data_IF_798845097194
#
_entry.id   IF_798845097194
#
_cell.length_a   1.000
_cell.length_b   1.000
_cell.length_c   1.000
_cell.angle_alpha   90.00
_cell.angle_beta   90.00
_cell.angle_gamma   90.00
#
_symmetry.space_group_name_H-M   'P 1'
#
loop_
_entity.id
_entity.type
_entity.pdbx_description
1 polymer ?
#
# COMPACT_ATOMS: atom_id res chain seq x y z
N UNK A 1 -43.77 -12.46 23.72
CA UNK A 1 -42.12 -13.17 23.87
C UNK A 1 -41.86 -12.76 22.30
N UNK A 2 -41.79 -12.00 21.47
CA UNK A 2 -40.74 -11.85 20.07
C UNK A 2 -39.45 -12.03 20.24
N UNK A 3 -38.89 -13.28 19.96
CA UNK A 3 -37.36 -13.62 20.42
C UNK A 3 -36.59 -13.06 19.08
N UNK A 4 -36.13 -12.04 20.19
CA UNK A 4 -35.27 -11.12 18.70
C UNK A 4 -34.10 -11.93 18.80
N UNK A 5 -34.04 -12.31 17.36
CA UNK A 5 -33.10 -13.27 16.50
C UNK A 5 -31.76 -12.15 16.60
N UNK A 6 -30.72 -12.21 18.19
CA UNK A 6 -30.02 -11.69 17.56
C UNK A 6 -28.70 -12.23 16.59
N UNK A 7 -28.10 -11.48 15.93
CA UNK A 7 -27.21 -12.14 14.47
C UNK A 7 -26.01 -11.43 14.62
N UNK A 8 -24.89 -12.03 15.43
CA UNK A 8 -23.95 -11.65 15.65
C UNK A 8 -22.92 -12.12 14.32
N UNK A 9 -22.36 -10.92 13.83
CA UNK A 9 -21.08 -10.78 12.82
C UNK A 9 -21.19 -10.86 11.69
N UNK A 10 -21.66 -9.56 11.20
CA UNK A 10 -21.25 -9.15 9.81
C UNK A 10 -21.50 -7.75 9.24
N UNK A 11 -20.13 -6.96 10.13
CA UNK A 11 -19.62 -5.68 9.91
C UNK A 11 -18.78 -5.76 9.49
N UNK A 12 -18.29 -5.02 8.43
CA UNK A 12 -17.12 -4.81 7.91
C UNK A 12 -17.56 -2.75 8.17
N UNK A 13 -18.39 -2.78 9.31
CA UNK A 13 -18.87 -1.28 9.39
C UNK A 13 -17.52 -0.75 10.03
N UNK A 14 -16.82 0.35 9.53
CA UNK A 14 -16.23 1.34 10.21
C UNK A 14 -16.94 1.79 10.93
N UNK A 15 -16.99 2.04 12.39
CA UNK A 15 -17.68 2.90 13.19
C UNK A 15 -16.94 4.18 13.32
N UNK A 16 -17.52 5.07 12.35
CA UNK A 16 -17.10 6.53 12.41
C UNK A 16 -17.24 7.21 13.56
N UNK A 17 -18.24 6.69 14.37
CA UNK A 17 -18.54 7.39 15.67
C UNK A 17 -17.37 7.98 16.85
N UNK A 18 -16.45 6.63 16.33
CA UNK A 18 -15.15 6.48 17.22
C UNK A 18 -14.34 7.84 16.95
N UNK A 19 -14.36 8.21 16.11
CA UNK A 19 -13.28 9.41 15.29
C UNK A 19 -14.09 10.88 16.33
N UNK A 20 -14.36 10.52 17.19
CA UNK A 20 -15.51 11.63 18.10
C UNK A 20 -14.35 11.68 19.08
N UNK A 21 -13.87 10.59 19.33
CA UNK A 21 -12.92 10.70 20.42
C UNK A 21 -11.17 10.78 20.06
N UNK A 22 -10.81 12.04 20.76
CA UNK A 22 -9.48 12.54 20.41
C UNK A 22 -8.23 12.55 20.78
N UNK A 23 -7.80 11.07 20.98
CA UNK A 23 -7.04 10.27 20.92
C UNK A 23 -5.90 9.54 20.10
N UNK A 24 -6.51 10.07 19.23
CA UNK A 24 -5.70 9.81 18.07
C UNK A 24 -4.66 11.07 17.29
N UNK A 25 -3.76 10.88 18.30
CA UNK A 25 -2.23 12.08 18.33
C UNK A 25 -1.02 11.68 16.90
N UNK A 26 -1.20 10.27 16.57
CA UNK A 26 -0.37 9.80 15.84
C UNK A 26 -1.18 10.12 14.20
N UNK A 27 -0.10 11.00 13.39
CA UNK A 27 -0.18 11.15 12.06
C UNK A 27 -0.89 9.82 10.88
N UNK A 28 -2.27 9.78 10.76
CA UNK A 28 -2.67 8.87 9.64
C UNK A 28 -2.04 9.84 8.30
N UNK A 29 -1.92 8.91 7.72
CA UNK A 29 -1.90 9.09 6.22
C UNK A 29 -3.14 9.68 5.55
N UNK A 30 -2.73 11.30 4.76
CA UNK A 30 -3.52 11.72 4.66
C UNK A 30 -3.85 11.76 3.31
N UNK A 31 -4.82 10.81 2.86
CA UNK A 31 -5.20 10.91 1.63
C UNK A 31 -5.44 11.24 0.72
N UNK A 32 -5.35 12.93 0.48
CA UNK A 32 -5.15 13.80 -0.61
C UNK A 32 -3.90 14.89 -0.26
N UNK A 33 -3.04 14.34 0.19
CA UNK A 33 -1.55 14.96 0.03
C UNK A 33 -0.70 13.94 -1.39
N UNK A 34 0.24 14.79 -1.94
CA UNK A 34 1.48 14.71 -2.56
C UNK A 34 1.77 13.04 -2.17
N UNK A 35 1.86 11.62 -2.95
CA UNK A 35 2.62 11.23 -2.86
C UNK A 35 1.54 9.78 -1.82
N UNK A 36 0.42 10.04 -1.84
CA UNK A 36 -0.31 8.87 -1.89
C UNK A 36 -1.18 7.87 -2.42
N UNK A 37 -1.39 6.52 -1.97
CA UNK A 37 -2.27 5.70 -2.97
C UNK A 37 -3.28 5.26 -1.41
N UNK A 38 -4.43 5.61 -1.68
CA UNK A 38 -5.60 4.78 -0.50
C UNK A 38 -6.94 4.23 -1.71
N UNK A 39 -7.95 3.67 -0.99
CA UNK A 39 -8.72 2.79 -1.51
C UNK A 39 -8.71 2.27 -2.94
N UNK A 40 -9.38 2.38 -3.83
CA UNK A 40 -9.12 1.59 -5.35
C UNK A 40 -8.41 2.15 -6.41
N UNK A 41 -7.46 1.83 -6.21
CA UNK A 41 -6.50 3.22 -5.49
C UNK A 41 -6.47 4.62 -6.32
N UNK A 42 -6.58 5.31 -5.27
CA UNK A 42 -6.68 6.49 -5.96
C UNK A 42 -5.11 6.99 -5.59
N UNK A 43 -4.50 7.59 -6.43
CA UNK A 43 -3.11 8.01 -6.14
C UNK A 43 -3.16 10.05 -6.05
N UNK A 44 -2.25 10.40 -5.45
CA UNK A 44 -2.12 12.04 -6.00
C UNK A 44 -0.01 11.91 -5.94
N UNK A 45 0.35 12.14 -7.30
CA UNK A 45 1.58 12.71 -7.83
C UNK A 45 2.03 13.85 -6.95
N UNK A 46 3.60 13.48 -7.26
CA UNK A 46 4.42 14.48 -6.91
C UNK A 46 4.12 16.14 -7.41
N UNK A 47 3.39 16.04 -8.52
CA UNK A 47 2.75 16.98 -9.12
C UNK A 47 1.17 17.69 -8.45
N UNK A 48 1.14 17.10 -7.51
CA UNK A 48 -0.21 16.73 -6.94
C UNK A 48 -1.65 16.72 -6.71
N UNK A 49 -1.33 16.08 -8.86
CA UNK A 49 -2.41 15.77 -9.86
C UNK A 49 -3.02 14.40 -9.18
N UNK A 50 -4.58 14.09 -9.27
CA UNK A 50 -4.98 13.04 -8.47
C UNK A 50 -5.03 12.20 -9.64
N UNK A 51 -4.67 11.07 -9.82
CA UNK A 51 -5.43 10.25 -11.17
C UNK A 51 -5.20 8.68 -10.29
N UNK A 52 -5.72 7.48 -11.20
CA UNK A 52 -6.07 6.33 -10.51
C UNK A 52 -5.44 5.15 -11.87
N UNK A 53 -4.71 4.49 -10.46
CA UNK A 53 -3.67 3.46 -11.48
C UNK A 53 -4.69 1.90 -11.21
N UNK A 54 -5.41 1.24 -10.96
CA UNK A 54 -6.44 0.17 -11.59
C UNK A 54 -5.48 -1.07 -10.97
N UNK A 55 -4.35 -1.50 -11.92
CA UNK A 55 -3.28 -2.84 -11.80
C UNK A 55 -4.26 -4.00 -12.00
N UNK A 56 -3.75 -5.17 -11.32
CA UNK A 56 -4.60 -6.44 -11.81
C UNK A 56 -4.86 -6.80 -10.12
N UNK A 57 -5.80 -7.66 -9.99
CA UNK A 57 -5.78 -8.53 -8.67
C UNK A 57 -4.47 -9.38 -8.82
N UNK A 58 -4.18 -9.87 -7.66
CA UNK A 58 -3.01 -11.20 -7.61
C UNK A 58 -1.75 -10.63 -8.26
N UNK A 59 -1.66 -9.72 -8.98
CA UNK A 59 -0.44 -8.90 -9.77
C UNK A 59 0.66 -8.08 -8.23
N UNK A 60 2.10 -7.73 -8.78
CA UNK A 60 2.49 -6.57 -8.19
C UNK A 60 3.00 -5.77 -9.34
N UNK A 61 3.39 -4.25 -8.66
CA UNK A 61 3.60 -3.00 -9.62
C UNK A 61 4.57 -2.41 -8.54
N UNK A 62 5.38 -2.04 -9.82
CA UNK A 62 6.23 -1.18 -8.80
C UNK A 62 5.79 0.24 -8.42
N UNK A 63 5.13 0.93 -7.73
CA UNK A 63 4.94 2.26 -7.43
C UNK A 63 5.96 3.34 -7.39
N UNK A 64 7.27 3.13 -7.41
CA UNK A 64 8.58 3.60 -7.35
C UNK A 64 9.93 3.14 -7.67
N UNK A 65 10.80 3.28 -8.24
CA UNK A 65 11.73 2.92 -8.64
C UNK A 65 12.92 3.98 -8.35
N UNK A 66 14.01 4.16 -7.80
CA UNK A 66 14.59 5.27 -7.87
C UNK A 66 16.45 4.06 -7.58
N UNK A 67 17.32 4.67 -8.44
CA UNK A 67 19.06 4.26 -8.49
C UNK A 67 18.75 3.59 -6.78
N UNK A 68 18.39 4.52 -5.78
CA UNK A 68 18.90 3.56 -4.51
C UNK A 68 18.02 3.26 -3.28
N UNK A 69 16.54 3.28 -4.38
CA UNK A 69 15.58 1.89 -3.11
C UNK A 69 14.28 1.71 -4.06
N UNK A 70 13.46 1.05 -3.98
CA UNK A 70 12.18 0.60 -4.99
C UNK A 70 11.07 -0.11 -3.83
N UNK A 71 9.98 0.72 -4.17
CA UNK A 71 8.86 0.26 -3.38
C UNK A 71 7.73 -0.49 -4.56
N UNK A 72 7.79 -1.53 -4.21
CA UNK A 72 6.72 -2.35 -5.26
C UNK A 72 5.19 -2.57 -4.07
N UNK A 73 4.38 -2.85 -4.80
CA UNK A 73 2.87 -2.88 -3.89
C UNK A 73 2.32 -4.50 -4.70
N UNK A 74 1.79 -5.22 -3.91
CA UNK A 74 0.79 -6.28 -4.66
C UNK A 74 -1.07 -5.61 -4.69
N UNK A 75 -1.33 -5.70 -5.51
CA UNK A 75 -2.91 -5.61 -5.66
C UNK A 75 -3.79 -6.60 -5.18
N UNK A 76 -4.78 -6.75 -4.14
CA UNK A 76 -5.89 -7.19 -4.29
C UNK A 76 -7.18 -7.04 -4.89
N UNK A 77 -8.11 -7.81 -4.85
CA UNK A 77 -9.27 -6.90 -5.90
C UNK A 77 -10.68 -8.22 -5.53
N UNK A 78 -10.82 -7.67 -6.65
CA UNK A 78 -12.13 -8.69 -6.95
C UNK A 78 -12.67 -8.33 -8.16
N UNK A 79 -13.42 -9.10 -9.07
CA UNK A 79 -14.37 -8.58 -10.46
C UNK A 79 -16.01 -8.95 -10.62
N UNK A 80 -16.64 -8.21 -9.84
CA UNK A 80 -18.00 -8.32 -10.30
C UNK A 80 -18.63 -9.14 -11.92
N UNK A 81 -19.70 -10.07 -11.35
CA UNK A 81 -20.06 -10.53 -12.87
C UNK A 81 -20.59 -9.52 -13.69
N UNK A 82 -20.43 -9.24 -15.10
CA UNK A 82 -20.75 -8.45 -15.93
C UNK A 82 -19.39 -7.31 -16.04
N UNK A 83 -18.19 -6.66 -15.18
CA UNK A 83 -17.38 -6.02 -15.20
C UNK A 83 -16.46 -6.30 -15.81
N UNK A 84 -15.81 -5.48 -16.72
CA UNK A 84 -14.54 -5.58 -17.87
C UNK A 84 -13.23 -5.88 -17.38
N UNK A 85 -12.84 -5.09 -15.96
CA UNK A 85 -11.74 -4.73 -15.34
C UNK A 85 -12.29 -4.92 -13.46
N UNK A 86 -10.92 -5.80 -12.91
CA UNK A 86 -11.27 -5.48 -11.17
C UNK A 86 -11.52 -4.08 -10.50
N UNK A 87 -12.01 -4.35 -9.56
CA UNK A 87 -11.79 -3.21 -8.35
C UNK A 87 -10.39 -4.01 -7.82
N UNK A 88 -9.69 -3.37 -7.44
CA UNK A 88 -7.81 -3.48 -6.65
C UNK A 88 -7.99 -2.71 -5.76
N UNK A 89 -7.27 -2.85 -4.56
CA UNK A 89 -6.29 -2.28 -3.82
C UNK A 89 -5.36 -2.58 -3.24
N UNK A 90 -4.48 -1.66 -2.94
CA UNK A 90 -3.29 -2.33 -2.30
C UNK A 90 -3.00 -3.21 -1.15
N UNK A 91 -2.61 -4.24 -1.00
CA UNK A 91 -2.93 -5.32 0.26
C UNK A 91 -1.45 -5.44 0.48
N UNK A 92 -0.25 -5.15 -0.12
CA UNK A 92 1.20 -5.11 0.62
C UNK A 92 1.94 -4.48 0.12
N UNK A 93 3.27 -3.73 1.12
CA UNK A 93 3.72 -3.70 0.04
C UNK A 93 5.45 -4.42 -0.21
N UNK A 94 6.35 -3.83 -0.38
CA UNK A 94 7.70 -4.11 -0.90
C UNK A 94 8.94 -3.41 -0.54
N UNK A 95 9.81 -3.07 0.25
CA UNK A 95 10.92 -1.62 0.20
C UNK A 95 12.19 -2.71 0.06
N UNK A 96 12.93 -2.38 -1.14
CA UNK A 96 13.89 -2.83 -1.83
C UNK A 96 15.07 -1.92 -1.59
N UNK A 97 16.38 -1.80 -0.92
CA UNK A 97 17.33 -0.74 -0.90
C UNK A 97 18.86 -1.73 -0.68
N UNK A 98 19.48 -0.97 -1.56
CA UNK A 98 20.89 -1.69 -1.03
C UNK A 98 20.61 -3.42 -1.44
N UNK A 99 20.91 -4.41 -0.65
CA UNK A 99 20.53 -5.62 -0.66
C UNK A 99 19.78 -6.41 0.45
N UNK A 100 18.76 -5.19 0.79
CA UNK A 100 17.63 -5.56 1.97
C UNK A 100 16.43 -5.68 1.55
N UNK A 101 15.84 -6.72 1.64
CA UNK A 101 14.08 -6.64 1.69
C UNK A 101 13.42 -6.63 2.92
N UNK A 102 12.25 -5.64 2.82
CA UNK A 102 11.33 -5.51 3.56
C UNK A 102 9.96 -5.58 3.34
N UNK A 103 9.13 -6.16 3.91
CA UNK A 103 7.52 -6.64 3.72
C UNK A 103 6.56 -5.91 4.23
N UNK A 104 5.51 -5.34 4.26
CA UNK A 104 4.54 -4.84 5.25
C UNK A 104 2.96 -4.95 4.40
N UNK A 105 2.55 -6.13 5.14
CA UNK A 105 0.83 -6.63 4.50
C UNK A 105 -0.10 -6.45 5.67
N UNK A 106 -1.81 -6.04 4.92
CA UNK A 106 -2.47 -6.43 5.28
C UNK A 106 -3.43 -7.31 5.41
N UNK A 107 -3.30 -7.77 6.75
CA UNK A 107 -3.73 -9.78 6.68
C UNK A 107 -5.84 -10.01 6.44
N UNK A 108 -6.26 -10.99 5.81
CA UNK A 108 -7.64 -11.04 6.01
C UNK A 108 -7.91 -10.67 6.84
N UNK A 109 -9.47 -10.03 7.08
CA UNK A 109 -10.46 -9.84 8.03
C UNK A 109 -11.24 -10.45 7.63
N UNK A 110 -12.22 -11.74 7.89
CA UNK A 110 -13.62 -12.18 7.58
C UNK A 110 -14.84 -10.49 8.65
N UNK A 111 -14.34 -10.01 9.36
CA UNK A 111 -14.93 -8.96 10.37
C UNK A 111 -14.22 -7.87 10.51
N UNK A 112 -14.42 -6.97 10.64
CA UNK A 112 -13.59 -5.56 10.76
C UNK A 112 -13.63 -5.76 12.67
N UNK A 113 -12.62 -5.38 13.48
CA UNK A 113 -12.40 -5.02 14.73
C UNK A 113 -10.76 -4.14 14.94
N UNK A 114 -11.53 -2.77 15.09
CA UNK A 114 -9.96 -1.70 15.21
C UNK A 114 -8.78 -2.35 16.19
N UNK A 115 -9.46 -2.89 17.08
CA UNK A 115 -8.66 -3.44 18.19
C UNK A 115 -7.57 -4.93 18.09
N UNK A 116 -8.02 -5.58 16.67
CA UNK A 116 -7.50 -6.53 16.11
C UNK A 116 -6.24 -6.14 15.56
N UNK A 117 -4.91 -6.71 15.41
CA UNK A 117 -3.93 -6.30 14.45
C UNK A 117 -3.69 -6.71 13.14
N UNK A 118 -3.52 -6.41 11.98
CA UNK A 118 -4.04 -6.63 10.50
C UNK A 118 -2.85 -6.16 9.82
N UNK A 119 -1.74 -6.14 10.71
CA UNK A 119 -0.38 -6.10 9.99
C UNK A 119 0.84 -7.23 9.94
N UNK A 120 1.30 -7.80 9.06
CA UNK A 120 2.46 -8.38 9.08
C UNK A 120 3.28 -7.94 8.59
N UNK A 121 4.61 -8.31 9.23
CA UNK A 121 5.79 -7.64 8.51
C UNK A 121 6.86 -8.86 8.12
N UNK A 122 8.00 -8.64 7.12
CA UNK A 122 9.04 -10.15 6.80
C UNK A 122 10.15 -9.36 6.57
N UNK A 123 11.34 -9.45 7.01
CA UNK A 123 12.29 -9.08 6.85
C UNK A 123 13.52 -9.83 6.02
N UNK A 124 14.00 -10.05 4.98
CA UNK A 124 14.67 -10.44 3.77
C UNK A 124 14.08 -12.33 3.92
N UNK A 125 12.73 -12.23 4.06
CA UNK A 125 11.62 -13.34 3.90
C UNK A 125 11.35 -14.04 5.00
N UNK A 126 12.16 -13.41 5.97
CA UNK A 126 11.90 -13.98 7.53
C UNK A 126 10.62 -13.65 8.15
N UNK A 127 9.62 -13.92 8.78
CA UNK A 127 8.48 -13.19 9.78
C UNK A 127 9.22 -12.40 10.44
N UNK A 128 8.54 -11.24 10.58
CA UNK A 128 9.06 -10.04 11.80
C UNK A 128 8.13 -9.88 12.54
N UNK A 129 8.50 -9.77 14.00
CA UNK A 129 7.68 -9.53 15.18
C UNK A 129 7.76 -8.34 15.39
N UNK A 130 6.59 -7.49 15.48
CA UNK A 130 6.86 -6.38 15.73
C UNK A 130 5.49 -5.89 17.22
N UNK A 131 5.80 -6.29 18.18
CA UNK A 131 4.91 -6.07 19.37
C UNK A 131 3.56 -5.02 18.83
N UNK A 132 2.48 -4.91 19.16
CA UNK A 132 1.31 -4.17 19.70
C UNK A 132 1.68 -3.05 20.03
N UNK A 133 1.42 -2.17 19.92
CA UNK A 133 1.80 -0.95 20.85
C UNK A 133 2.18 0.58 20.39
N UNK A 134 1.90 1.61 20.96
CA UNK A 134 1.98 2.44 20.45
C UNK A 134 3.87 2.57 20.22
N UNK A 135 4.65 3.42 19.83
CA UNK A 135 5.69 3.88 20.23
C UNK A 135 6.85 2.18 20.09
N UNK A 136 6.12 0.63 19.86
CA UNK A 136 6.78 -0.29 19.56
C UNK A 136 7.37 -0.10 18.16
N UNK A 137 8.92 -0.31 17.84
CA UNK A 137 9.88 -0.33 16.69
C UNK A 137 10.96 -1.32 16.80
N UNK A 138 10.90 -1.30 15.46
CA UNK A 138 12.28 -2.48 14.56
C UNK A 138 13.05 -1.45 13.88
N UNK A 139 14.29 -1.75 13.86
CA UNK A 139 15.14 -1.27 13.21
C UNK A 139 16.28 -2.50 12.15
N UNK A 140 16.21 -2.06 11.32
CA UNK A 140 17.15 -3.27 10.07
C UNK A 140 18.80 -3.13 10.97
N UNK A 141 19.41 -4.20 10.73
CA UNK A 141 21.06 -4.13 11.69
C UNK A 141 21.92 -3.19 11.52
N UNK A 142 21.75 -2.63 10.55
CA UNK A 142 22.18 -1.32 9.42
C UNK A 142 22.13 -0.22 9.82
N UNK A 143 20.52 -0.27 10.61
CA UNK A 143 20.12 1.28 11.15
C UNK A 143 19.37 2.08 9.62
N UNK A 144 18.98 1.54 8.69
CA UNK A 144 18.91 2.07 7.19
C UNK A 144 17.54 2.10 6.92
N UNK A 145 16.68 0.88 7.80
CA UNK A 145 14.96 1.28 8.25
C UNK A 145 14.58 0.46 9.33
N UNK A 146 13.41 1.87 9.84
CA UNK A 146 13.01 1.65 10.89
C UNK A 146 11.76 1.41 10.73
N UNK A 147 10.55 0.50 11.17
CA UNK A 147 9.51 0.46 11.37
C UNK A 147 9.06 0.72 12.49
N UNK A 148 8.15 1.89 12.93
CA UNK A 148 7.61 2.48 14.56
C UNK A 148 5.84 1.85 14.09
N UNK A 149 5.16 1.78 15.13
CA UNK A 149 3.85 1.71 15.46
C UNK A 149 3.50 3.07 15.75
N UNK A 150 2.82 4.28 15.54
CA UNK A 150 2.17 4.77 15.60
C UNK A 150 1.20 5.03 16.51
N UNK A 151 -0.20 4.04 16.70
CA UNK A 151 -0.88 3.88 17.49
C UNK A 151 -0.67 2.17 17.50
N UNK A 152 -1.61 1.61 18.71
CA UNK A 152 -1.37 0.30 19.16
C UNK A 152 -1.74 -0.71 17.86
N UNK A 153 -2.61 -0.68 17.30
CA UNK A 153 -2.87 -1.40 15.75
C UNK A 153 -2.44 -0.54 14.36
N UNK A 154 -2.56 -1.57 13.31
CA UNK A 154 -3.09 -1.03 12.29
C UNK A 154 -2.28 0.27 11.71
N UNK A 155 -1.33 1.01 12.39
CA UNK A 155 -0.86 1.95 11.66
C UNK A 155 0.85 2.36 12.39
N UNK A 156 1.74 2.21 10.89
CA UNK A 156 2.95 2.24 11.10
C UNK A 156 3.84 3.37 10.21
N UNK A 157 4.64 3.80 10.68
CA UNK A 157 5.34 4.40 10.06
C UNK A 157 6.76 4.03 9.73
N UNK A 158 7.07 3.67 8.36
CA UNK A 158 8.50 2.93 7.91
C UNK A 158 9.35 4.06 7.84
N UNK A 159 10.49 4.13 7.93
CA UNK A 159 11.53 5.36 7.58
C UNK A 159 12.84 4.59 7.20
N UNK A 160 12.95 4.78 5.26
CA UNK A 160 14.13 4.43 4.83
C UNK A 160 15.25 5.62 4.99
N UNK A 161 16.09 5.49 5.78
CA UNK A 161 16.86 6.44 6.10
C UNK A 161 17.75 7.69 4.34
N UNK A 162 17.23 8.58 5.10
CA UNK A 162 17.80 9.80 3.73
C UNK A 162 17.27 9.28 2.31
N UNK A 163 15.74 8.87 2.59
CA UNK A 163 15.49 8.35 0.94
C UNK A 163 13.86 8.69 1.02
N UNK A 164 13.19 7.40 1.89
CA UNK A 164 12.03 8.14 1.98
C UNK A 164 10.88 7.52 3.82
N UNK A 165 9.71 8.16 3.54
CA UNK A 165 9.05 7.81 4.72
C UNK A 165 7.77 7.64 4.29
N UNK A 166 7.52 6.42 4.66
CA UNK A 166 6.10 5.62 4.62
C UNK A 166 4.93 5.81 5.45
N UNK A 167 3.93 6.31 5.91
CA UNK A 167 3.12 6.50 6.69
C UNK A 167 1.72 5.44 5.99
N UNK A 168 1.25 4.62 6.84
CA UNK A 168 0.35 3.46 6.64
C UNK A 168 -0.37 2.55 7.53
N UNK A 169 -1.51 3.03 6.79
CA UNK A 169 -2.91 2.71 7.87
C UNK A 169 -3.96 1.37 7.20
N UNK A 170 -3.62 0.17 8.10
CA UNK A 170 -4.91 -0.64 7.22
C UNK A 170 -6.54 -0.51 7.44
N UNK A 171 -6.90 -0.22 6.71
CA UNK A 171 -8.46 0.05 6.37
C UNK A 171 -9.17 -1.17 5.78
N UNK A 172 -10.24 -1.31 6.18
CA UNK A 172 -11.52 -2.30 5.65
C UNK A 172 -12.17 -1.58 4.52
N UNK A 173 -12.71 -2.31 3.21
CA UNK A 173 -13.56 -1.70 2.44
C UNK A 173 -14.76 -1.66 3.25
N UNK A 174 -15.41 -0.92 3.75
CA UNK A 174 -16.78 -0.26 4.47
C UNK A 174 -17.90 -0.97 3.63
N UNK A 175 -19.19 -1.34 4.48
CA UNK A 175 -20.29 -1.32 3.96
C UNK A 175 -20.71 0.05 2.75
N UNK A 176 -20.60 0.80 3.36
CA UNK A 176 -21.11 2.06 2.78
C UNK A 176 -20.15 2.35 1.56
N UNK A 177 -18.84 1.99 1.15
CA UNK A 177 -17.80 2.07 0.37
C UNK A 177 -18.30 1.05 -0.56
N UNK A 178 -18.81 -0.01 -0.23
CA UNK A 178 -19.36 -1.14 -1.04
C UNK A 178 -20.61 -0.59 -1.85
N UNK A 179 -21.01 -0.06 -1.28
CA UNK A 179 -22.88 0.26 -1.60
C UNK A 179 -22.63 0.99 -2.42
N UNK A 180 -21.87 2.49 -2.17
CA UNK A 180 -22.03 3.59 -3.50
C UNK A 180 -21.22 3.13 -4.19
N UNK A 181 -19.53 2.06 -4.48
CA UNK A 181 -19.57 2.19 -5.44
C UNK A 181 -19.66 0.82 -6.11
N UNK A 182 -20.55 -0.05 -5.32
CA UNK A 182 -20.73 -0.83 -5.95
C UNK A 182 -20.22 -2.74 -6.45
N UNK A 183 -18.80 -2.48 -5.43
CA UNK A 183 -17.99 -3.28 -5.12
C UNK A 183 -18.26 -4.69 -5.22
N UNK A 184 -19.34 -5.16 -4.64
CA UNK A 184 -20.31 -6.21 -4.63
C UNK A 184 -18.97 -7.32 -3.69
N UNK A 185 -18.40 -6.84 -2.37
CA UNK A 185 -17.72 -7.66 -1.63
C UNK A 185 -18.43 -8.63 -0.69
N UNK A 186 -17.72 -9.93 -0.83
CA UNK A 186 -18.26 -10.75 -0.19
C UNK A 186 -18.76 -10.49 1.72
N UNK A 187 -19.38 -11.18 2.01
CA UNK A 187 -20.11 -11.32 3.28
C UNK A 187 -19.23 -11.73 4.28
N UNK A 188 -17.78 -12.51 4.42
CA UNK A 188 -17.03 -12.85 4.83
C UNK A 188 -15.13 -12.58 4.46
N UNK A 189 -15.71 -11.20 3.96
CA UNK A 189 -14.27 -10.66 4.04
C UNK A 189 -14.26 -9.46 3.54
N UNK A 190 -13.31 -8.74 4.78
CA UNK A 190 -13.46 -6.80 4.74
C UNK A 190 -12.44 -6.08 4.08
N UNK A 191 -12.29 -6.99 2.49
CA UNK A 191 -10.67 -6.55 2.03
C UNK A 191 -9.55 -5.75 2.86
N UNK A 192 -9.51 -6.33 3.68
CA UNK A 192 -8.49 -5.02 4.26
C UNK A 192 -6.96 -4.74 3.42
N UNK A 193 -7.02 -3.66 3.58
CA UNK A 193 -6.13 -3.18 2.41
C UNK A 193 -5.04 -1.67 3.08
N UNK A 194 -4.24 -1.10 2.58
CA UNK A 194 -3.09 -0.52 2.41
C UNK A 194 -4.05 0.75 2.25
N UNK A 195 -4.14 2.12 2.96
CA UNK A 195 -3.90 3.58 2.99
C UNK A 195 -2.40 3.80 3.12
N UNK A 196 -1.89 4.22 2.15
CA UNK A 196 -0.78 5.20 2.15
C UNK A 196 -0.10 6.28 1.69
N UNK A 197 1.01 6.81 2.45
CA UNK A 197 1.15 7.91 2.39
C UNK A 197 2.72 8.15 2.27
N UNK A 198 3.25 8.36 1.07
CA UNK A 198 4.78 8.58 0.89
C UNK A 198 5.53 10.24 0.84
N UNK A 199 6.34 10.24 1.96
CA UNK A 199 7.69 11.58 1.80
C UNK A 199 8.99 11.27 0.99
N UNK A 200 9.52 11.75 0.16
CA UNK A 200 10.75 11.18 -0.27
C UNK A 200 11.74 12.32 -0.40
N UNK A 201 12.93 11.87 -0.21
CA UNK A 201 13.80 12.85 -0.17
C UNK A 201 14.74 12.31 -0.77
N UNK A 202 15.73 13.18 -1.81
CA UNK A 202 16.43 13.37 -3.08
C UNK A 202 16.36 12.07 -4.23
N UNK A 203 15.01 12.15 -4.69
CA UNK A 203 14.98 11.37 -5.40
C UNK A 203 16.15 12.04 -7.04
N UNK A 204 16.29 10.86 -7.73
CA UNK A 204 17.11 10.45 -8.95
C UNK A 204 15.92 11.72 -10.17
N UNK A 205 16.48 12.09 -10.94
CA UNK A 205 15.93 12.58 -11.75
C UNK A 205 15.24 11.64 -12.87
N UNK A 206 15.97 10.54 -12.60
CA UNK A 206 15.42 9.08 -13.17
C UNK A 206 14.59 8.59 -12.79
N UNK A 207 14.05 8.62 -11.65
CA UNK A 207 13.01 8.36 -11.24
C UNK A 207 11.74 7.74 -11.63
N UNK A 208 11.42 6.21 -11.56
CA UNK A 208 10.02 5.75 -12.04
C UNK A 208 9.21 5.16 -11.19
N UNK A 209 8.21 3.90 -11.95
CA UNK A 209 7.24 3.48 -11.19
C UNK A 209 5.59 4.39 -11.34
N UNK A 210 4.76 3.63 -10.83
CA UNK A 210 3.45 3.89 -11.33
C UNK A 210 3.16 5.64 -10.33
N UNK A 211 4.08 5.85 -9.30
CA UNK A 211 3.97 7.03 -8.84
C UNK A 211 4.94 8.07 -8.91
N UNK A 212 6.14 7.08 -8.97
CA UNK A 212 7.55 7.99 -8.69
C UNK A 212 7.94 8.90 -9.75
N UNK A 213 7.26 8.37 -10.88
CA UNK A 213 7.52 9.49 -12.49
C UNK A 213 7.10 10.63 -11.82
N UNK A 214 5.80 10.59 -11.55
CA UNK A 214 5.48 11.76 -11.55
C UNK A 214 6.38 12.77 -10.65
N UNK A 215 7.54 12.65 -9.83
CA UNK A 215 8.11 13.12 -9.56
C UNK A 215 9.46 13.89 -10.34
N UNK A 216 9.33 13.63 -11.47
CA UNK A 216 10.47 13.68 -12.44
C UNK A 216 10.32 15.11 -12.89
N UNK A 217 12.03 15.87 -12.83
CA UNK A 217 11.40 17.46 -13.10
C UNK A 217 10.71 17.73 -14.58
N UNK A 218 10.79 16.98 -15.54
CA UNK A 218 10.28 16.57 -17.04
C UNK A 218 8.82 16.14 -17.15
N UNK A 219 8.22 15.90 -15.82
CA UNK A 219 6.91 14.57 -16.42
C UNK A 219 5.86 15.87 -16.74
N UNK A 220 4.96 15.31 -17.56
CA UNK A 220 3.97 16.38 -18.26
C UNK A 220 3.22 14.90 -17.94
N UNK A 221 2.20 15.25 -17.00
CA UNK A 221 0.72 14.63 -16.59
C UNK A 221 0.16 14.75 -17.78
N UNK A 222 -0.48 13.43 -18.55
CA UNK A 222 -1.19 12.76 -19.53
C UNK A 222 -3.05 12.32 -18.80
N UNK A 223 -2.99 12.68 -17.60
CA UNK A 223 -4.07 12.63 -16.70
C UNK A 223 -4.65 13.55 -17.14
N UNK A 224 -6.34 13.23 -17.80
CA UNK A 224 -7.15 13.97 -18.57
C UNK A 224 -7.59 14.96 -17.78
N UNK A 225 -7.55 16.18 -17.79
CA UNK A 225 -8.05 17.20 -16.81
C UNK A 225 -9.96 17.05 -16.68
N UNK A 226 -10.92 17.63 -15.98
CA UNK A 226 -12.28 17.58 -16.13
C UNK A 226 -12.75 16.21 -16.06
N UNK A 227 -12.29 14.84 -16.06
CA UNK A 227 -12.63 13.89 -15.77
C UNK A 227 -12.68 13.26 -14.29
N UNK A 228 -13.93 12.84 -13.96
CA UNK A 228 -13.87 12.30 -12.76
C UNK A 228 -12.63 11.44 -12.09
N UNK A 229 -12.70 10.27 -12.94
CA UNK A 229 -11.20 9.48 -12.29
C UNK A 229 -10.42 9.18 -13.68
N UNK A 230 -9.51 9.95 -13.52
CA UNK A 230 -8.28 10.28 -14.48
C UNK A 230 -7.25 8.90 -14.45
N UNK A 231 -7.33 7.78 -14.95
CA UNK A 231 -6.63 6.71 -15.30
C UNK A 231 -5.27 7.08 -16.00
N UNK A 232 -4.40 6.44 -14.98
CA UNK A 232 -2.76 6.47 -15.81
C UNK A 232 -2.74 4.82 -15.67
N UNK A 233 -1.99 4.91 -16.97
CA UNK A 233 -1.94 3.40 -17.52
C UNK A 233 -0.09 3.26 -17.08
N UNK A 234 0.48 2.13 -17.20
CA UNK A 234 1.68 1.73 -16.82
C UNK A 234 2.27 0.08 -16.36
N UNK A 235 0.71 -0.91 -16.63
CA UNK A 235 0.84 -2.25 -15.74
C UNK A 235 1.86 -2.39 -16.54
N UNK A 236 2.22 -2.91 -17.90
CA UNK A 236 3.10 -3.10 -18.64
C UNK A 236 4.19 -2.58 -18.52
N UNK A 237 4.71 -1.78 -17.96
CA UNK A 237 6.09 -0.91 -17.67
C UNK A 237 6.73 -1.15 -16.02
N UNK A 238 5.59 -1.55 -15.38
CA UNK A 238 5.93 -1.62 -14.15
C UNK A 238 5.19 -2.77 -13.26
N UNK A 239 4.81 -3.64 -14.00
CA UNK A 239 4.26 -5.32 -13.08
C UNK A 239 5.85 -5.71 -12.89
N UNK A 240 6.04 -6.77 -12.07
CA UNK A 240 6.99 -7.07 -11.31
C UNK A 240 6.71 -8.30 -11.26
N UNK A 241 7.46 -9.61 -11.20
CA UNK A 241 7.04 -11.10 -11.10
C UNK A 241 6.29 -11.22 -9.45
N UNK A 242 7.38 -10.54 -8.54
CA UNK A 242 7.14 -10.54 -7.06
C UNK A 242 6.74 -9.60 -6.66
N UNK A 243 6.77 -9.51 -4.81
CA UNK A 243 6.71 -8.25 -4.52
C UNK A 243 7.84 -7.51 -3.60
N UNK A 244 8.99 -8.50 -3.55
CA UNK A 244 10.44 -7.85 -3.47
C UNK A 244 11.25 -8.10 -4.77
N UNK A 245 10.45 -8.04 -6.06
CA UNK A 245 11.82 -8.16 -7.58
C UNK A 245 12.13 -6.84 -7.64
N UNK A 246 13.29 -6.56 -8.15
CA UNK A 246 13.57 -5.42 -8.67
C UNK A 246 13.34 -5.26 -10.13
N UNK A 247 13.01 -6.17 -10.55
CA UNK A 247 12.70 -6.39 -12.50
C UNK A 247 11.16 -5.35 -12.51
N UNK A 248 11.57 -4.43 -13.32
CA UNK A 248 10.47 -4.50 -14.23
C UNK A 248 10.50 -3.46 -15.78
N UNK A 249 10.23 -3.19 -16.41
CA UNK A 249 10.28 -3.03 -17.73
C UNK A 249 11.05 -1.31 -17.82
N UNK A 250 10.60 -0.55 -16.84
CA UNK A 250 10.92 1.07 -16.74
C UNK A 250 11.32 1.07 -15.62
N UNK A 251 12.60 -0.24 -14.49
CA UNK A 251 12.84 0.11 -13.08
C UNK A 251 14.60 0.33 -13.32
N UNK A 252 14.41 1.34 -12.77
CA UNK A 252 15.70 1.85 -12.51
C UNK A 252 16.82 1.37 -11.00
N UNK A 253 16.13 0.77 -10.32
CA UNK A 253 16.78 0.52 -9.03
C UNK A 253 18.20 -0.77 -9.27
N UNK A 254 18.93 -0.04 -8.78
CA UNK A 254 20.13 -0.48 -8.49
C UNK A 254 20.20 -1.53 -7.03
N UNK A 255 20.60 -2.61 -7.05
CA UNK A 255 20.79 -3.36 -5.97
C UNK A 255 22.37 -3.63 -5.81
N UNK A 256 23.15 -3.25 -4.93
CA UNK A 256 24.28 -3.45 -4.14
C UNK A 256 24.89 -4.96 -4.95
N UNK A 257 24.15 -5.78 -5.33
CA UNK A 257 24.58 -6.75 -5.64
C UNK A 257 24.49 -7.06 -7.02
N UNK A 258 25.25 -6.09 -7.94
CA UNK A 258 25.54 -6.08 -9.48
C UNK A 258 26.19 -7.52 -10.02
N UNK A 259 26.18 -9.05 -9.34
CA UNK A 259 26.36 -9.95 -9.23
C UNK A 259 25.43 -11.02 -9.46
N UNK A 260 25.33 -11.95 -10.93
CA UNK A 260 24.31 -12.72 -11.43
C UNK A 260 24.12 -13.80 -10.06
N UNK A 261 22.92 -13.49 -9.84
CA UNK A 261 22.25 -14.55 -8.88
C UNK A 261 21.96 -16.15 -10.36
N UNK A 262 22.61 -16.93 -10.92
CA UNK A 262 21.94 -17.86 -11.44
C UNK A 262 21.38 -19.01 -10.19
N UNK A 263 20.15 -18.66 -10.53
CA UNK A 263 19.33 -19.67 -9.66
C UNK A 263 19.79 -21.21 -9.85
N UNK A 264 20.01 -21.70 -9.42
CA UNK A 264 20.38 -23.33 -8.91
C UNK A 264 18.59 -23.55 -8.39
N UNK A 265 18.30 -24.23 -9.40
CA UNK A 265 17.18 -25.39 -9.69
C UNK A 265 17.49 -26.64 -8.44
N UNK A 266 16.81 -27.19 -7.79
CA UNK A 266 16.81 -28.40 -7.24
C UNK A 266 15.20 -29.04 -6.87
#
# INVERSE_FOLDING_TARGET
>A
MQTQMYIPGLDCGYDAIKNLYPFNTGPKPGCHNTGTGCGDPRFVGGDGVVFYFHGRRDEHFTLVSDPRFQINARFIGLRPVGRPRDFTWIQALGFMFGSHMFTVEATRAEKWDDAADHLQFSFQGELLELPQGHRSSWSSPDNKLTVERTERTNIVMIRLEQMAIASITVAPVTKEDDRIHKYQIPVDDCFAHLDVQFSFYGLSPEVEGVLGRTYQPDYVNPAKQGVAMPVLGGENKYWTPSLVSPECNACVFTTDAGINITTAET
#
